data_IF_194605202920
#
_entry.id   IF_194605202920
#
_cell.length_a   1.000
_cell.length_b   1.000
_cell.length_c   1.000
_cell.angle_alpha   90.00
_cell.angle_beta   90.00
_cell.angle_gamma   90.00
#
_symmetry.space_group_name_H-M   'P 1'
#
loop_
_entity.id
_entity.type
_entity.pdbx_description
1 polymer ?
#
# COMPACT_ATOMS: atom_id res chain seq x y z
N UNK A 1 5.05 -5.61 -6.80
CA UNK A 1 4.21 -5.28 -7.71
C UNK A 1 3.70 -3.60 -7.71
N UNK A 2 3.90 -3.04 -8.89
CA UNK A 2 3.73 -1.69 -8.73
C UNK A 2 3.64 -1.32 -10.51
N UNK A 3 3.82 -1.87 -11.35
CA UNK A 3 3.57 -1.68 -12.78
C UNK A 3 2.69 -0.55 -13.23
N UNK A 4 1.33 -0.89 -12.80
CA UNK A 4 0.20 0.17 -12.78
C UNK A 4 0.47 1.63 -12.86
N UNK A 5 1.55 1.65 -11.34
CA UNK A 5 1.76 3.20 -10.73
C UNK A 5 2.21 4.11 -11.35
N UNK A 6 3.21 4.16 -12.74
CA UNK A 6 3.22 5.56 -13.20
C UNK A 6 1.99 5.90 -14.35
N UNK A 7 1.14 5.16 -14.16
CA UNK A 7 -0.03 5.37 -15.45
C UNK A 7 -1.24 5.76 -14.48
N UNK A 8 -1.51 4.93 -13.07
CA UNK A 8 -2.67 5.24 -12.04
C UNK A 8 -1.79 6.46 -11.06
N UNK A 9 -1.11 6.22 -10.62
CA UNK A 9 -0.70 6.87 -9.46
C UNK A 9 0.90 7.51 -9.64
N UNK A 10 0.71 9.03 -10.94
CA UNK A 10 1.69 9.61 -11.06
C UNK A 10 2.39 10.29 -9.80
N UNK A 11 2.05 10.63 -8.75
CA UNK A 11 2.16 11.32 -7.58
C UNK A 11 3.33 10.57 -7.08
N UNK A 12 2.21 9.11 -6.66
CA UNK A 12 3.29 8.07 -5.70
C UNK A 12 4.98 7.75 -6.72
N UNK A 13 4.81 7.34 -8.05
CA UNK A 13 5.50 6.69 -9.18
C UNK A 13 6.93 7.76 -8.78
N UNK A 14 6.48 9.66 -8.43
CA UNK A 14 7.58 10.43 -8.02
C UNK A 14 8.39 9.85 -6.99
N UNK A 15 7.60 9.58 -6.01
CA UNK A 15 8.07 9.23 -4.34
C UNK A 15 9.24 7.62 -4.48
N UNK A 16 8.31 7.21 -5.12
CA UNK A 16 8.44 6.10 -5.01
C UNK A 16 9.10 5.51 -6.75
N UNK A 17 10.35 4.53 -6.97
CA UNK A 17 10.55 3.77 -7.91
C UNK A 17 9.72 2.69 -8.11
N UNK A 18 8.72 2.38 -9.12
CA UNK A 18 7.86 1.18 -9.10
C UNK A 18 8.14 -0.20 -9.28
N UNK A 19 9.63 -0.11 -9.60
CA UNK A 19 10.66 -1.55 -10.36
C UNK A 19 11.75 -1.50 -8.71
N UNK A 20 11.40 -0.32 -7.81
CA UNK A 20 12.55 -0.69 -6.40
C UNK A 20 11.78 -1.57 -4.77
N UNK A 21 10.64 -2.06 -5.22
CA UNK A 21 10.68 -3.16 -4.71
C UNK A 21 11.53 -4.47 -3.96
N UNK A 22 11.56 -4.29 -2.68
CA UNK A 22 11.75 -5.73 -1.84
C UNK A 22 11.28 -6.41 -1.08
N UNK A 23 10.92 -7.71 -1.52
CA UNK A 23 10.66 -8.40 -0.64
C UNK A 23 11.22 -9.20 0.41
N UNK A 24 10.56 -9.40 1.42
CA UNK A 24 11.65 -10.23 2.79
C UNK A 24 10.18 -11.53 2.95
N UNK A 25 8.93 -11.36 2.86
CA UNK A 25 8.16 -12.17 2.83
C UNK A 25 7.96 -12.49 1.91
N UNK A 26 7.76 -13.84 1.45
CA UNK A 26 6.94 -14.58 0.09
C UNK A 26 5.88 -15.86 0.16
N UNK A 27 5.29 -15.96 1.47
CA UNK A 27 4.51 -17.41 1.09
C UNK A 27 3.97 -17.73 2.91
N UNK A 28 2.86 -17.73 2.68
CA UNK A 28 1.82 -18.05 4.20
C UNK A 28 1.29 -16.53 4.48
N UNK A 29 0.50 -16.48 5.71
CA UNK A 29 -0.54 -15.10 6.14
C UNK A 29 0.13 -14.33 6.01
N UNK A 30 1.58 -14.04 5.56
CA UNK A 30 2.03 -12.71 6.01
C UNK A 30 3.19 -12.98 4.82
N UNK A 31 2.54 -11.29 4.09
CA UNK A 31 3.41 -11.28 2.72
C UNK A 31 3.61 -9.84 2.50
N UNK A 32 4.80 -9.57 1.66
CA UNK A 32 4.97 -8.29 1.39
C UNK A 32 6.89 -7.72 1.74
N UNK A 33 7.10 -6.76 2.03
CA UNK A 33 8.63 -5.92 2.31
C UNK A 33 8.27 -4.21 1.83
N UNK A 34 9.46 -3.74 1.21
CA UNK A 34 10.09 -2.30 1.53
C UNK A 34 10.18 -1.96 0.33
N UNK A 35 9.85 -0.52 0.32
CA UNK A 35 10.90 0.19 -1.08
C UNK A 35 11.19 1.47 -0.50
N UNK A 36 12.41 1.79 -0.85
CA UNK A 36 12.68 3.10 -0.56
C UNK A 36 12.07 4.41 -1.80
N UNK A 37 12.48 5.64 -1.45
CA UNK A 37 12.18 6.90 -1.44
C UNK A 37 13.07 7.10 -2.67
N UNK A 38 12.77 7.44 -3.37
CA UNK A 38 13.30 8.61 -4.65
C UNK A 38 14.54 9.39 -4.20
N UNK A 39 15.20 9.70 -4.86
CA UNK A 39 16.48 11.23 -4.38
C UNK A 39 15.01 12.29 -4.55
N UNK A 40 16.17 12.45 -2.89
CA UNK A 40 15.37 14.20 -2.63
C UNK A 40 14.02 13.78 -1.65
N UNK A 41 13.66 12.53 -1.67
CA UNK A 41 12.19 12.51 -1.06
C UNK A 41 12.46 12.03 0.05
N UNK A 42 11.92 12.14 1.26
CA UNK A 42 11.68 11.78 2.71
C UNK A 42 10.57 10.78 3.38
N UNK A 43 9.48 11.03 2.63
CA UNK A 43 8.55 10.75 3.03
C UNK A 43 7.13 10.74 1.97
N UNK A 44 6.36 9.30 2.25
CA UNK A 44 4.74 9.81 1.78
C UNK A 44 4.13 10.83 1.75
N UNK A 45 4.04 12.27 1.06
CA UNK A 45 2.96 13.09 1.67
C UNK A 45 3.48 14.14 0.24
N UNK A 46 2.62 15.08 0.42
CA UNK A 46 2.13 15.79 -0.47
C UNK A 46 3.84 16.89 -1.32
N UNK A 47 4.12 17.32 -0.16
CA UNK A 47 5.35 17.43 -0.44
C UNK A 47 6.60 16.98 -0.48
N UNK A 48 6.57 15.33 -0.47
CA UNK A 48 7.74 14.28 -0.08
C UNK A 48 8.49 14.71 0.77
N UNK A 49 8.31 15.26 1.81
CA UNK A 49 8.84 15.75 2.95
C UNK A 49 8.27 15.19 4.64
N UNK A 50 8.82 15.02 5.53
CA UNK A 50 8.07 14.25 6.47
C UNK A 50 7.05 15.95 7.31
N UNK A 51 6.02 14.62 7.43
CA UNK A 51 5.12 15.43 7.65
C UNK A 51 4.53 15.87 9.62
N UNK A 52 5.64 15.11 10.23
CA UNK A 52 6.32 15.18 11.42
C UNK A 52 7.82 14.58 11.92
N UNK A 53 8.04 14.87 12.55
CA UNK A 53 9.46 13.84 13.03
C UNK A 53 9.09 12.48 13.72
N UNK A 54 9.99 11.99 12.46
CA UNK A 54 10.36 10.39 12.88
C UNK A 54 9.95 9.74 13.95
N UNK A 55 9.15 8.24 13.99
CA UNK A 55 9.27 7.81 15.43
C UNK A 55 10.51 7.45 15.84
N UNK A 56 10.41 7.51 17.21
CA UNK A 56 11.82 6.87 18.24
C UNK A 56 12.30 5.66 18.21
N UNK A 57 12.71 5.65 17.53
CA UNK A 57 13.84 4.20 17.17
C UNK A 57 14.11 3.93 15.86
N UNK A 58 13.06 4.47 14.80
CA UNK A 58 13.62 4.45 13.21
C UNK A 58 14.56 4.93 12.99
N UNK A 59 15.62 4.75 12.22
CA UNK A 59 17.25 5.21 12.11
C UNK A 59 17.67 4.04 11.17
N UNK A 60 18.94 4.88 10.09
CA UNK A 60 20.19 4.23 9.24
C UNK A 60 18.58 4.36 8.13
N UNK A 61 18.85 3.10 7.49
CA UNK A 61 18.05 2.70 6.24
C UNK A 61 16.76 2.71 6.48
N UNK A 62 15.98 2.92 7.44
CA UNK A 62 14.70 2.32 7.75
C UNK A 62 14.12 3.93 7.50
N UNK A 63 15.41 4.88 7.68
CA UNK A 63 14.54 6.49 7.59
C UNK A 63 13.84 6.75 6.31
N UNK A 64 14.75 5.78 5.22
CA UNK A 64 14.70 5.87 3.82
C UNK A 64 13.79 4.82 3.14
N UNK A 65 13.22 4.50 3.87
CA UNK A 65 11.62 3.13 3.19
C UNK A 65 10.69 3.44 3.80
N UNK A 66 10.06 2.61 3.31
CA UNK A 66 8.15 2.17 3.59
C UNK A 66 8.15 1.00 3.59
N UNK A 67 7.93 0.31 4.11
CA UNK A 67 7.30 -1.02 4.29
C UNK A 67 6.18 -0.99 4.28
N UNK A 68 5.49 -1.98 3.29
CA UNK A 68 4.30 -2.71 3.10
C UNK A 68 4.23 -4.19 3.21
N UNK A 69 3.36 -4.63 4.23
CA UNK A 69 2.45 -6.12 4.59
C UNK A 69 1.37 -6.19 4.23
N UNK A 70 1.09 -7.35 3.41
CA UNK A 70 -0.30 -7.89 3.51
C UNK A 70 -0.56 -8.86 4.57
N UNK A 71 -1.43 -9.03 5.55
CA UNK A 71 -1.71 -9.49 6.77
C UNK A 71 -3.01 -9.92 6.20
N UNK A 72 -3.15 -11.50 6.07
CA UNK A 72 -4.01 -12.53 5.48
C UNK A 72 -5.07 -12.44 6.73
N UNK A 73 -6.39 -12.17 6.94
CA UNK A 73 -7.38 -12.28 5.21
C UNK A 73 -7.39 -11.18 4.80
N UNK A 74 -7.58 -10.01 5.49
CA UNK A 74 -7.79 -8.52 5.12
C UNK A 74 -7.11 -7.30 5.49
N UNK A 75 -6.10 -7.24 5.29
CA UNK A 75 -4.99 -6.18 6.28
C UNK A 75 -4.24 -5.66 5.46
N UNK A 76 -3.93 -4.63 4.72
CA UNK A 76 -2.55 -3.75 4.28
C UNK A 76 -1.87 -3.27 5.32
N UNK A 77 -0.54 -3.36 5.62
CA UNK A 77 0.00 -2.60 6.95
C UNK A 77 1.35 -2.19 5.87
N UNK A 78 0.99 -0.81 6.43
CA UNK A 78 2.13 0.39 5.90
C UNK A 78 3.05 1.29 6.48
N UNK A 79 4.38 0.80 6.74
CA UNK A 79 4.52 1.34 7.63
C UNK A 79 5.96 2.51 7.39
N UNK A 80 5.56 3.51 7.56
CA UNK A 80 6.36 4.97 7.77
C UNK A 80 7.19 5.33 8.64
N UNK A 81 8.55 6.14 8.47
CA UNK A 81 9.29 6.81 9.45
C UNK A 81 8.68 7.42 10.55
N UNK A 82 7.45 8.49 10.13
CA UNK A 82 7.16 9.04 11.38
C UNK A 82 5.60 8.65 11.36
N UNK A 83 4.83 7.85 10.84
CA UNK A 83 3.83 7.09 11.01
C UNK A 83 3.53 5.95 10.71
N UNK A 84 2.08 5.60 10.85
CA UNK A 84 1.54 3.88 10.10
C UNK A 84 -0.01 4.27 9.31
N UNK A 85 -0.06 3.64 8.43
CA UNK A 85 -0.81 3.90 7.70
C UNK A 85 -1.28 2.26 7.85
N UNK A 86 -2.57 2.07 8.05
CA UNK A 86 -3.47 0.22 7.60
C UNK A 86 -4.33 0.58 6.62
N UNK A 87 -4.97 -0.68 5.94
CA UNK A 87 -5.91 -0.55 5.72
C UNK A 87 -7.06 -2.22 5.95
N UNK A 88 -8.17 -1.99 6.00
CA UNK A 88 -9.02 -3.16 6.40
C UNK A 88 -10.30 -3.47 5.64
N UNK A 89 -10.38 -4.04 4.72
CA UNK A 89 -11.08 -4.61 3.67
C UNK A 89 -12.09 -5.88 4.29
N UNK A 90 -13.64 -4.62 4.53
CA UNK A 90 -14.57 -6.10 4.82
C UNK A 90 -15.69 -6.59 3.73
N UNK A 91 -15.92 -7.78 3.41
CA UNK A 91 -16.85 -8.14 1.87
C UNK A 91 -17.22 -7.78 2.89
N UNK A 92 -18.73 -7.36 1.72
CA UNK A 92 -20.28 -7.00 1.71
C UNK A 92 -20.82 -7.55 0.89
N UNK A 93 -20.59 -9.28 0.29
CA UNK A 93 -21.15 -9.36 -1.11
C UNK A 93 -20.62 -10.01 -1.99
N UNK A 94 -20.31 -10.69 -2.82
CA UNK A 94 -19.08 -11.46 -3.47
C UNK A 94 -18.78 -10.03 -4.45
N UNK A 95 -19.11 -9.47 -4.98
CA UNK A 95 -18.84 -8.13 -5.55
C UNK A 95 -18.49 -6.31 -4.98
N UNK A 96 -18.65 -6.37 -3.83
CA UNK A 96 -18.68 -4.88 -3.00
C UNK A 96 -17.34 -5.78 -1.22
N UNK A 97 -16.72 -4.74 -1.30
CA UNK A 97 -16.26 -4.83 0.22
C UNK A 97 -16.53 -3.27 0.81
N UNK A 98 -15.96 -3.30 2.31
CA UNK A 98 -15.87 -1.72 3.02
C UNK A 98 -14.14 -1.47 2.99
N UNK A 99 -14.22 -0.58 2.70
CA UNK A 99 -12.41 -0.87 3.00
C UNK A 99 -11.73 0.70 4.04
N UNK A 100 -11.60 0.29 4.73
CA UNK A 100 -11.40 1.51 6.17
C UNK A 100 -9.56 1.72 6.08
N UNK A 101 -9.56 2.93 6.05
CA UNK A 101 -8.20 3.51 5.63
C UNK A 101 -7.72 4.37 7.01
N UNK A 102 -6.51 4.05 7.73
CA UNK A 102 -6.36 4.23 9.00
C UNK A 102 -5.40 5.08 8.94
N UNK A 103 -5.29 5.84 10.27
CA UNK A 103 -3.22 6.86 10.31
C UNK A 103 -2.93 6.85 11.63
N UNK A 104 -2.32 6.27 12.02
CA UNK A 104 -1.97 6.45 13.41
C UNK A 104 -0.41 7.14 13.80
N UNK A 105 -0.53 7.87 14.08
CA UNK A 105 0.49 9.30 14.61
C UNK A 105 0.58 9.12 15.82
N UNK A 106 1.79 9.60 16.31
CA UNK A 106 2.23 9.68 17.83
C UNK A 106 1.32 11.23 18.62
N UNK A 107 -0.01 10.85 19.77
CA UNK A 107 -0.13 12.28 20.29
C UNK A 107 0.86 13.49 20.22
N UNK A 108 1.36 13.13 20.60
CA UNK A 108 2.47 14.63 20.45
C UNK A 108 2.79 14.83 18.94
N UNK A 109 2.75 14.21 17.80
CA UNK A 109 2.64 14.30 16.45
C UNK A 109 1.27 15.09 16.11
N UNK A 110 0.41 14.31 16.39
CA UNK A 110 -0.86 15.15 16.65
C UNK A 110 -1.43 15.82 17.08
N UNK A 111 -1.04 16.26 18.02
CA UNK A 111 -1.01 17.76 19.04
C UNK A 111 -0.51 19.03 17.85
N UNK A 112 0.92 18.63 18.18
CA UNK A 112 1.92 19.76 17.19
C UNK A 112 2.07 19.84 15.62
N UNK A 113 2.09 18.99 15.25
CA UNK A 113 1.96 19.13 13.49
C UNK A 113 0.70 18.72 12.70
N UNK A 114 -0.59 19.34 13.18
CA UNK A 114 -1.88 19.09 13.19
C UNK A 114 -2.24 19.30 11.43
N UNK A 115 -1.33 20.19 11.52
CA UNK A 115 -1.79 20.69 9.70
C UNK A 115 -1.06 19.73 8.76
N UNK A 116 0.09 19.64 9.15
CA UNK A 116 1.46 19.43 8.38
C UNK A 116 1.04 17.53 7.99
N UNK A 117 0.39 16.73 9.18
CA UNK A 117 0.00 15.18 8.91
C UNK A 117 -1.33 15.14 7.67
N UNK A 118 -1.93 16.40 7.30
CA UNK A 118 -2.71 15.73 6.77
C UNK A 118 -2.28 15.69 4.92
N UNK A 119 -1.01 16.34 4.85
CA UNK A 119 -0.06 16.35 3.80
C UNK A 119 -0.27 14.73 3.42
N UNK A 120 -0.03 13.89 4.59
CA UNK A 120 0.09 12.30 4.23
C UNK A 120 -0.83 11.49 4.08
N UNK A 121 -2.41 12.67 4.96
CA UNK A 121 -3.71 12.01 4.64
C UNK A 121 -4.09 12.07 3.27
N UNK A 122 -4.10 13.34 3.04
CA UNK A 122 -4.42 13.47 1.27
C UNK A 122 -3.95 13.34 0.35
N UNK A 123 -2.62 12.91 0.56
CA UNK A 123 -2.12 12.13 -1.18
C UNK A 123 -2.29 10.62 -0.58
N UNK A 124 -2.40 9.91 0.30
CA UNK A 124 -2.91 8.35 0.39
C UNK A 124 -4.37 8.49 -0.12
N UNK A 125 -5.13 9.60 0.36
CA UNK A 125 -6.96 9.27 0.46
C UNK A 125 -7.15 9.73 -1.46
N UNK A 126 -5.96 10.58 -2.11
CA UNK A 126 -5.96 10.12 -3.38
C UNK A 126 -5.59 9.10 -4.01
N UNK A 127 -4.69 8.77 -3.68
CA UNK A 127 -3.77 7.07 -4.14
C UNK A 127 -4.78 6.59 -4.00
N UNK A 128 -5.82 6.28 -2.77
CA UNK A 128 -6.64 4.89 -2.57
C UNK A 128 -8.02 5.15 -3.49
N UNK A 129 -8.74 6.50 -3.57
CA UNK A 129 -9.41 6.26 -4.63
C UNK A 129 -8.86 5.98 -6.21
N UNK A 130 -7.68 6.34 -6.67
CA UNK A 130 -7.82 5.70 -7.40
C UNK A 130 -7.28 4.31 -8.03
N UNK A 131 -6.43 3.67 -7.04
CA UNK A 131 -6.84 1.78 -6.76
C UNK A 131 -8.34 1.85 -6.52
N UNK A 132 -9.32 2.25 -5.72
CA UNK A 132 -10.58 1.57 -5.80
C UNK A 132 -11.19 2.20 -7.11
N UNK A 133 -11.01 3.22 -8.03
CA UNK A 133 -11.66 2.95 -9.20
C UNK A 133 -10.91 1.88 -10.40
N UNK A 134 -9.59 1.11 -10.50
CA UNK A 134 -9.22 0.52 -10.80
C UNK A 134 -9.49 -0.98 -10.43
N UNK A 135 -9.63 -1.10 -9.14
CA UNK A 135 -10.30 -2.43 -8.64
C UNK A 135 -11.91 -2.51 -9.48
N UNK A 136 -12.94 -1.21 -9.21
CA UNK A 136 -14.04 -1.27 -10.05
C UNK A 136 -14.45 -1.77 -11.56
N UNK A 137 -12.99 -1.26 -11.95
CA UNK A 137 -13.22 -1.58 -13.41
C UNK A 137 -12.23 -3.40 -13.74
N UNK A 138 -12.00 -3.41 -12.71
CA UNK A 138 -11.35 -4.70 -13.10
C UNK A 138 -12.00 -5.82 -13.14
N UNK A 139 -13.25 -5.55 -11.54
CA UNK A 139 -14.55 -6.18 -11.50
C UNK A 139 -15.58 -6.42 -12.62
N UNK A 140 -15.57 -5.37 -12.83
CA UNK A 140 -16.84 -5.10 -14.25
C UNK A 140 -16.01 -5.96 -15.38
N UNK A 141 -14.82 -5.72 -15.65
CA UNK A 141 -14.17 -7.17 -16.64
C UNK A 141 -14.04 -8.45 -16.47
N UNK A 142 -14.20 -8.40 -15.12
CA UNK A 142 -14.00 -10.03 -14.96
C UNK A 142 -15.41 -10.80 -15.04
N UNK A 143 -16.79 -9.62 -14.67
CA UNK A 143 -17.69 -9.66 -15.24
C UNK A 143 -18.13 -10.40 -16.68
N UNK A 144 -17.54 -10.13 -17.40
CA UNK A 144 -17.37 -10.57 -18.87
C UNK A 144 -17.12 -12.11 -19.03
N UNK A 145 -18.01 -12.53 -20.42
CA UNK A 145 -18.21 -13.99 -20.60
C UNK A 145 -17.09 -14.20 -20.92
N UNK A 146 -16.29 -13.06 -22.19
CA UNK A 146 -15.36 -13.75 -23.09
C UNK A 146 -13.75 -13.48 -21.53
N UNK A 147 -13.96 -13.15 -20.28
CA UNK A 147 -12.90 -12.97 -19.17
C UNK A 147 -12.33 -14.40 -19.05
N UNK A 148 -11.05 -14.77 -19.11
CA UNK A 148 -10.17 -15.68 -18.90
C UNK A 148 -8.79 -15.26 -17.98
N UNK A 149 -8.67 -16.22 -16.61
CA UNK A 149 -7.45 -15.16 -16.08
C UNK A 149 -6.50 -15.91 -16.48
N UNK A 150 -5.18 -14.42 -16.35
CA UNK A 150 -4.06 -14.94 -17.31
C UNK A 150 -2.69 -14.95 -16.74
N UNK A 151 -1.79 -15.28 -16.76
CA UNK A 151 -0.73 -15.47 -15.85
C UNK A 151 -0.38 -14.40 -15.34
N UNK A 152 0.22 -14.42 -13.63
CA UNK A 152 0.64 -13.68 -13.43
C UNK A 152 1.95 -13.18 -13.79
N UNK A 153 2.60 -11.82 -14.03
CA UNK A 153 4.09 -11.59 -14.49
C UNK A 153 5.28 -11.59 -13.27
N UNK A 154 6.08 -12.08 -13.76
CA UNK A 154 7.47 -11.76 -12.52
C UNK A 154 7.41 -11.10 -11.35
N UNK A 155 6.61 -10.20 -11.59
CA UNK A 155 6.44 -8.79 -10.65
C UNK A 155 5.56 -9.16 -9.59
N UNK A 156 4.57 -10.28 -9.55
CA UNK A 156 2.93 -10.09 -9.46
C UNK A 156 3.33 -11.35 -8.43
N UNK A 157 4.63 -12.01 -8.08
CA UNK A 157 4.78 -12.84 -7.34
C UNK A 157 4.21 -12.78 -5.96
N UNK A 158 3.59 -11.63 -5.32
CA UNK A 158 3.20 -11.55 -3.71
C UNK A 158 1.44 -12.17 -4.23
N UNK A 159 1.04 -11.83 -5.44
CA UNK A 159 -0.08 -11.76 -5.63
C UNK A 159 -0.09 -13.75 -5.31
N UNK A 160 0.53 -14.12 -6.47
CA UNK A 160 0.19 -15.40 -7.05
C UNK A 160 0.48 -16.44 -5.66
N UNK A 161 1.51 -15.74 -4.59
CA UNK A 161 1.50 -16.21 -3.34
C UNK A 161 -0.02 -15.85 -2.30
N UNK A 162 -0.80 -15.11 -2.38
CA UNK A 162 -1.28 -14.69 -1.66
C UNK A 162 -2.76 -16.03 -2.52
N UNK A 163 -2.73 -15.67 -3.15
CA UNK A 163 -3.95 -16.40 -4.05
C UNK A 163 -3.40 -18.18 -3.33
N UNK A 164 -2.78 -18.73 -3.84
CA UNK A 164 -2.07 -19.92 -3.40
C UNK A 164 -2.39 -20.14 -1.73
N UNK A 165 -2.38 -19.30 -1.15
CA UNK A 165 -2.47 -19.06 0.34
C UNK A 165 -4.22 -19.18 0.85
N UNK A 166 -5.08 -18.19 -0.17
CA UNK A 166 -5.85 -18.26 -0.16
C UNK A 166 -6.62 -19.47 -0.53
N UNK A 167 -6.34 -20.10 -1.35
CA UNK A 167 -6.80 -21.46 -1.98
C UNK A 167 -6.79 -22.70 -0.75
N UNK A 168 -5.87 -22.34 -0.19
CA UNK A 168 -5.17 -23.58 1.12
C UNK A 168 -5.96 -23.15 2.13
N UNK A 169 -7.18 -22.20 2.37
CA UNK A 169 -7.43 -21.82 3.36
C UNK A 169 -8.94 -22.50 3.03
N UNK A 170 -9.54 -22.79 1.70
CA UNK A 170 -10.81 -22.96 1.63
C UNK A 170 -11.13 -24.95 1.58
N UNK A 171 -9.91 -25.75 1.53
CA UNK A 171 -10.07 -27.05 1.84
C UNK A 171 -9.88 -27.38 2.72
#
# INVERSE_FOLDING_TARGET
ECYHCPMIHPQLAEIHNYMGGRNNLYSGPFLGGYMNFNSGKESITTSGKYCCPPLKGVKGKDLNRVYYYSLFPNMLLSLHPEYVMYHTVWPNGPDKCFVDCSWLFLKESADKYKDSIFEAIDFWDETNKQDWEICEYSQLGINSKKYSPAPYSGQESLLAAFDEYYINQMD
#
